data_IF_459848902737
#
_entry.id   IF_459848902737
#
_cell.length_a   1.000
_cell.length_b   1.000
_cell.length_c   1.000
_cell.angle_alpha   90.00
_cell.angle_beta   90.00
_cell.angle_gamma   90.00
#
_symmetry.space_group_name_H-M   'P 1'
#
loop_
_entity.id
_entity.type
_entity.pdbx_description
1 polymer ?
#
# COMPACT_ATOMS: atom_id res chain seq x y z
N UNK A 1 3.78 -30.08 -58.06
CA UNK A 1 2.24 -31.20 -57.60
C UNK A 1 3.33 -32.73 -56.84
N UNK A 2 3.13 -33.11 -55.98
CA UNK A 2 2.76 -33.08 -55.13
C UNK A 2 2.39 -34.91 -55.47
N UNK A 3 2.99 -35.42 -54.69
CA UNK A 3 1.67 -36.98 -54.12
C UNK A 3 3.53 -37.77 -53.05
N UNK A 4 3.03 -37.03 -51.70
CA UNK A 4 2.46 -37.91 -51.06
C UNK A 4 3.25 -39.13 -49.82
N UNK A 5 4.12 -39.20 -49.10
CA UNK A 5 4.76 -40.03 -48.76
C UNK A 5 3.53 -40.28 -47.22
N UNK A 6 2.83 -41.04 -46.73
CA UNK A 6 2.14 -41.45 -45.76
C UNK A 6 3.01 -41.84 -44.44
N UNK A 7 3.06 -41.14 -44.00
CA UNK A 7 3.85 -41.39 -42.12
C UNK A 7 3.15 -42.03 -41.59
N UNK A 8 3.23 -43.28 -41.22
CA UNK A 8 2.17 -44.33 -40.22
C UNK A 8 3.12 -43.82 -38.65
N UNK A 9 1.86 -42.83 -37.99
CA UNK A 9 2.62 -42.37 -36.63
C UNK A 9 1.68 -43.61 -35.65
N UNK A 10 2.09 -44.54 -34.96
CA UNK A 10 2.10 -45.21 -34.26
C UNK A 10 1.86 -44.95 -32.78
N UNK A 11 0.38 -45.53 -32.86
CA UNK A 11 -0.55 -44.90 -31.40
C UNK A 11 0.30 -45.58 -30.38
N UNK A 12 0.85 -45.70 -29.48
CA UNK A 12 1.38 -46.11 -28.65
C UNK A 12 0.53 -45.70 -27.28
N UNK A 13 -0.41 -46.77 -27.19
CA UNK A 13 -1.49 -47.13 -25.81
C UNK A 13 -0.41 -47.89 -24.68
N UNK A 14 -0.27 -46.76 -23.49
CA UNK A 14 -0.16 -46.51 -22.35
C UNK A 14 -1.28 -47.10 -21.44
N UNK A 15 -1.36 -48.45 -21.34
CA UNK A 15 -2.77 -48.37 -20.57
C UNK A 15 -2.44 -48.39 -19.03
N UNK A 16 -3.90 -47.63 -18.06
CA UNK A 16 -3.50 -46.40 -16.98
C UNK A 16 -3.50 -47.72 -16.03
N UNK A 17 -2.71 -47.30 -14.58
CA UNK A 17 -2.48 -47.42 -13.21
C UNK A 17 -4.46 -46.89 -12.68
N UNK A 18 -4.81 -47.70 -12.61
CA UNK A 18 -6.06 -47.07 -11.76
C UNK A 18 -5.60 -46.98 -10.24
N UNK A 19 -5.37 -45.51 -9.72
CA UNK A 19 -5.70 -45.44 -8.72
C UNK A 19 -6.85 -45.25 -7.72
N UNK A 20 -7.13 -45.87 -6.59
CA UNK A 20 -8.81 -45.31 -5.92
C UNK A 20 -9.06 -44.04 -6.24
N UNK A 21 -10.24 -43.56 -6.17
CA UNK A 21 -10.75 -42.59 -5.86
C UNK A 21 -10.50 -42.55 -4.42
N UNK A 22 -9.57 -41.30 -4.35
CA UNK A 22 -9.32 -40.87 -2.96
C UNK A 22 -10.79 -40.05 -2.54
N UNK A 23 -11.50 -40.27 -0.92
CA UNK A 23 -12.95 -39.84 -0.74
C UNK A 23 -12.94 -38.37 -1.18
N UNK A 24 -13.83 -37.47 -2.17
CA UNK A 24 -14.05 -36.53 -1.96
C UNK A 24 -14.20 -35.78 -0.98
N UNK A 25 -12.91 -34.67 -0.21
CA UNK A 25 -13.42 -33.87 1.11
C UNK A 25 -14.54 -33.14 0.28
N UNK A 26 -16.08 -33.18 1.25
CA UNK A 26 -17.20 -32.41 1.17
C UNK A 26 -16.40 -30.81 1.45
N UNK A 27 -17.03 -29.90 0.42
CA UNK A 27 -16.75 -28.83 0.41
C UNK A 27 -17.40 -28.02 1.42
N UNK A 28 -17.87 -28.80 2.21
CA UNK A 28 -18.40 -28.09 4.34
C UNK A 28 -17.76 -27.70 4.99
N UNK A 29 -16.36 -28.11 5.00
CA UNK A 29 -15.61 -27.46 6.08
C UNK A 29 -14.05 -26.99 6.48
N UNK A 30 -14.16 -25.73 5.66
CA UNK A 30 -13.36 -25.03 5.56
C UNK A 30 -13.80 -24.47 6.33
N UNK A 31 -13.11 -23.58 7.70
CA UNK A 31 -12.97 -22.89 8.49
C UNK A 31 -13.05 -21.35 7.95
N UNK A 32 -14.13 -20.90 8.12
CA UNK A 32 -14.88 -19.54 7.79
C UNK A 32 -13.60 -18.89 7.70
N UNK A 33 -12.98 -18.17 6.91
CA UNK A 33 -12.33 -17.38 6.83
C UNK A 33 -12.94 -16.31 7.21
N UNK A 34 -12.02 -15.37 8.38
CA UNK A 34 -12.44 -14.15 8.90
C UNK A 34 -12.68 -13.35 8.02
N UNK A 35 -13.14 -12.75 7.06
CA UNK A 35 -13.48 -12.46 5.82
C UNK A 35 -13.42 -10.64 5.99
N UNK A 36 -12.73 -10.08 4.78
CA UNK A 36 -12.79 -8.70 5.02
C UNK A 36 -13.62 -7.87 5.21
N UNK A 37 -13.55 -6.48 5.24
CA UNK A 37 -14.56 -5.61 5.69
C UNK A 37 -14.70 -4.63 4.72
N UNK A 38 -16.29 -5.40 3.88
CA UNK A 38 -16.59 -4.72 2.56
C UNK A 38 -17.81 -3.68 2.88
N UNK A 39 -17.54 -2.79 4.19
CA UNK A 39 -18.46 -2.02 4.73
C UNK A 39 -17.12 -0.54 4.83
N UNK A 40 -17.86 0.55 4.96
CA UNK A 40 -17.68 1.74 4.81
C UNK A 40 -17.20 2.22 6.29
N UNK A 41 -16.73 1.03 7.18
CA UNK A 41 -16.43 1.28 9.10
C UNK A 41 -14.74 2.27 8.70
N UNK A 42 -14.27 1.63 7.98
CA UNK A 42 -12.70 2.43 7.94
C UNK A 42 -12.87 3.77 7.46
N UNK A 43 -13.59 3.96 6.58
CA UNK A 43 -13.71 5.68 5.50
C UNK A 43 -13.88 6.86 6.30
N UNK A 44 -12.55 7.42 5.91
CA UNK A 44 -12.81 8.85 6.23
C UNK A 44 -14.33 9.50 5.63
N UNK A 45 -15.38 10.53 5.72
CA UNK A 45 -16.11 10.99 5.15
C UNK A 45 -15.12 12.18 4.20
N UNK A 46 -15.46 12.10 2.69
CA UNK A 46 -15.27 12.70 1.82
C UNK A 46 -15.96 13.92 2.12
N UNK A 47 -14.78 15.29 2.43
CA UNK A 47 -15.38 16.68 2.90
C UNK A 47 -15.24 17.93 1.15
N UNK A 48 -14.31 17.20 0.46
CA UNK A 48 -14.18 17.88 -0.50
C UNK A 48 -13.95 16.68 -1.93
N UNK A 49 -14.20 17.13 -3.34
CA UNK A 49 -13.96 16.45 -3.95
C UNK A 49 -12.54 16.92 -5.04
N UNK A 50 -11.37 16.58 -5.21
CA UNK A 50 -10.80 17.27 -6.44
C UNK A 50 -10.93 17.66 -8.54
N UNK A 51 -11.44 16.04 -8.24
CA UNK A 51 -12.02 15.91 -9.81
C UNK A 51 -13.32 15.21 -9.92
N UNK A 52 -14.52 15.07 -9.64
CA UNK A 52 -15.74 13.86 -9.63
C UNK A 52 -16.05 13.59 -10.26
N UNK A 53 -14.57 13.10 -11.67
CA UNK A 53 -14.49 12.43 -12.49
C UNK A 53 -13.76 11.51 -13.10
N UNK A 54 -12.65 11.26 -11.66
CA UNK A 54 -11.32 10.97 -11.88
C UNK A 54 -11.28 10.31 -10.51
N UNK A 55 -10.12 9.71 -9.93
CA UNK A 55 -9.64 9.79 -9.12
C UNK A 55 -10.41 7.90 -8.18
N UNK A 56 -9.56 7.44 -7.66
CA UNK A 56 -9.92 6.16 -7.38
C UNK A 56 -11.14 6.30 -6.65
N UNK A 57 -11.16 7.26 -5.58
CA UNK A 57 -13.10 7.03 -5.48
C UNK A 57 -13.90 7.41 -6.56
N UNK A 58 -13.85 7.97 -7.68
CA UNK A 58 -14.84 8.17 -8.73
C UNK A 58 -15.79 6.18 -8.79
N UNK A 59 -14.82 5.21 -8.70
CA UNK A 59 -15.27 4.02 -8.45
C UNK A 59 -15.23 2.96 -7.26
N UNK A 60 -15.35 3.74 -6.06
CA UNK A 60 -15.13 3.07 -4.67
C UNK A 60 -16.22 1.97 -4.78
N UNK A 61 -16.00 0.57 -4.59
CA UNK A 61 -16.53 -0.13 -4.25
C UNK A 61 -17.16 -1.05 -5.41
N UNK A 62 -16.88 -0.09 -6.34
CA UNK A 62 -17.28 -0.27 -7.37
C UNK A 62 -16.57 -2.43 -8.48
N UNK A 63 -15.60 -2.48 -7.71
CA UNK A 63 -14.56 -3.55 -8.18
C UNK A 63 -14.39 -4.82 -7.11
N UNK A 64 -15.56 -4.45 -5.91
CA UNK A 64 -15.50 -5.75 -4.78
C UNK A 64 -15.92 -6.63 -5.23
N UNK A 65 -14.92 -8.02 -4.69
CA UNK A 65 -15.46 -9.47 -5.20
C UNK A 65 -15.28 -10.30 -3.47
N UNK A 66 -16.57 -10.29 -2.73
CA UNK A 66 -16.48 -10.79 -1.10
C UNK A 66 -15.57 -12.15 -1.73
N UNK A 67 -16.32 -12.96 -2.51
CA UNK A 67 -15.76 -14.18 -2.93
C UNK A 67 -14.57 -14.42 -3.52
N UNK A 68 -13.96 -13.91 -3.87
CA UNK A 68 -12.66 -13.23 -4.47
C UNK A 68 -11.75 -14.81 -4.73
N UNK A 69 -11.39 -15.30 -5.38
CA UNK A 69 -10.53 -16.50 -5.42
C UNK A 69 -9.25 -16.31 -5.53
N UNK A 70 -8.50 -14.77 -5.91
CA UNK A 70 -7.71 -14.52 -6.29
C UNK A 70 -6.99 -13.89 -4.71
N UNK A 71 -7.79 -12.97 -4.16
CA UNK A 71 -6.88 -12.33 -3.07
C UNK A 71 -8.08 -12.41 -2.26
N UNK A 72 -7.41 -12.85 -1.12
CA UNK A 72 -7.20 -12.97 0.39
C UNK A 72 -8.11 -11.98 1.11
N UNK A 73 -9.16 -11.55 1.72
CA UNK A 73 -9.46 -10.41 2.08
C UNK A 73 -9.47 -10.49 3.73
N UNK A 74 -9.00 -9.57 4.81
CA UNK A 74 -8.45 -9.49 6.08
C UNK A 74 -9.13 -8.34 6.38
N UNK A 75 -9.67 -8.22 7.88
CA UNK A 75 -10.33 -6.56 8.66
C UNK A 75 -9.14 -6.35 8.93
N UNK A 76 -8.34 -5.49 8.34
CA UNK A 76 -7.47 -4.86 8.86
C UNK A 76 -7.36 -3.48 9.88
N UNK A 77 -8.94 -3.11 9.62
CA UNK A 77 -9.01 -2.09 10.47
C UNK A 77 -9.84 -2.37 11.85
N UNK A 78 -10.22 -3.27 12.10
CA UNK A 78 -10.52 -4.32 13.48
C UNK A 78 -9.35 -5.50 13.58
N UNK A 79 -8.38 -5.36 12.78
CA UNK A 79 -7.09 -6.45 13.35
C UNK A 79 -6.17 -5.80 14.80
N UNK A 80 -6.12 -6.91 15.29
CA UNK A 80 -5.06 -6.37 16.25
C UNK A 80 -4.23 -7.11 16.70
N UNK A 81 -2.71 -6.28 17.03
CA UNK A 81 -1.37 -7.00 16.88
C UNK A 81 -1.04 -8.54 17.33
N UNK A 82 -0.47 -9.20 16.76
CA UNK A 82 -0.22 -10.69 17.35
C UNK A 82 1.14 -10.70 17.58
N UNK A 83 1.25 -12.48 17.90
CA UNK A 83 2.97 -12.38 18.07
C UNK A 83 3.57 -12.41 16.82
N UNK A 84 3.14 -12.32 15.15
CA UNK A 84 4.00 -12.05 14.27
C UNK A 84 3.55 -10.69 13.56
N UNK A 85 2.37 -10.24 13.89
CA UNK A 85 1.54 -9.26 12.75
C UNK A 85 1.76 -7.91 13.77
N UNK A 86 2.47 -6.92 13.57
CA UNK A 86 2.56 -5.86 14.26
C UNK A 86 1.65 -4.71 13.11
N UNK A 87 0.55 -4.13 14.00
CA UNK A 87 -0.89 -3.33 13.31
C UNK A 87 -0.99 -2.30 14.20
N UNK A 88 -0.86 -1.28 13.31
CA UNK A 88 -1.78 0.28 13.86
C UNK A 88 -2.89 -0.09 13.77
N UNK A 89 -3.69 -0.19 14.80
CA UNK A 89 -5.42 -0.61 14.54
C UNK A 89 -6.08 0.56 14.54
N UNK A 90 -7.41 0.44 13.73
CA UNK A 90 -8.10 1.98 13.45
C UNK A 90 -7.97 2.26 12.87
N UNK A 91 -6.53 2.41 12.09
CA UNK A 91 -5.95 3.39 11.30
C UNK A 91 -7.10 3.24 9.83
N UNK A 92 -7.76 4.92 9.98
CA UNK A 92 -8.82 5.20 9.01
C UNK A 92 -8.32 5.40 7.66
N UNK A 93 -8.77 4.81 6.43
CA UNK A 93 -8.31 5.09 5.13
C UNK A 93 -9.86 6.04 4.56
N UNK A 94 -8.80 6.70 2.90
CA UNK A 94 -9.80 7.58 2.36
C UNK A 94 -9.07 7.27 0.79
N UNK A 95 -10.64 6.78 -0.48
CA UNK A 95 -9.43 7.03 -1.80
C UNK A 95 -9.04 8.72 -2.43
N UNK A 96 -7.88 8.82 -3.01
CA UNK A 96 -7.66 10.05 -3.38
C UNK A 96 -8.98 10.26 -4.37
N UNK A 97 -9.06 11.85 -4.93
CA UNK A 97 -10.16 12.57 -5.72
C UNK A 97 -9.80 12.82 -6.41
N UNK A 98 -8.83 12.35 -6.99
CA UNK A 98 -7.62 12.57 -8.04
C UNK A 98 -6.73 11.64 -8.38
N UNK A 99 -6.25 11.81 -9.78
CA UNK A 99 -5.77 11.08 -10.39
C UNK A 99 -3.86 11.19 -9.72
N UNK A 100 -3.88 12.06 -9.29
CA UNK A 100 -2.33 12.97 -8.21
C UNK A 100 -2.40 12.96 -7.16
N UNK A 101 -3.13 12.96 -6.19
CA UNK A 101 -2.92 13.01 -4.94
C UNK A 101 -2.64 12.91 -3.81
N UNK A 102 -2.32 11.51 -4.26
CA UNK A 102 -1.79 10.06 -3.23
C UNK A 102 -0.82 10.38 -2.70
N UNK A 103 0.40 11.14 -2.21
CA UNK A 103 0.82 11.96 -0.85
C UNK A 103 0.25 13.02 -0.68
N UNK A 104 -0.82 13.45 -0.93
CA UNK A 104 -1.85 14.47 0.22
C UNK A 104 -2.55 13.55 0.49
N UNK A 105 -3.48 12.67 -0.03
CA UNK A 105 -4.52 11.29 1.25
C UNK A 105 -3.30 11.16 2.08
N UNK A 106 -2.02 10.53 1.69
CA UNK A 106 -0.96 9.93 2.62
C UNK A 106 -0.79 10.79 3.78
N UNK A 107 -0.73 11.82 3.54
CA UNK A 107 -0.73 12.72 4.85
C UNK A 107 -1.86 13.27 5.28
N UNK A 108 -2.62 13.71 4.86
CA UNK A 108 -4.07 13.33 5.35
C UNK A 108 -4.61 12.56 6.46
N UNK A 109 -4.08 11.38 5.81
CA UNK A 109 -4.44 9.62 6.64
C UNK A 109 -3.43 9.75 8.01
N UNK A 110 -2.28 10.14 7.74
CA UNK A 110 -1.68 10.07 9.09
C UNK A 110 -1.77 11.22 9.78
N UNK A 111 -2.33 12.12 9.51
CA UNK A 111 -2.49 13.94 10.36
C UNK A 111 -4.05 13.41 11.09
N UNK A 112 -4.90 12.43 10.23
CA UNK A 112 -5.97 11.91 10.50
C UNK A 112 -5.75 11.17 12.07
N UNK A 113 -4.93 9.84 11.72
CA UNK A 113 -4.41 8.68 13.12
C UNK A 113 -3.60 9.47 13.96
N UNK A 114 -3.30 10.71 14.31
CA UNK A 114 -3.04 11.39 15.16
C UNK A 114 -3.56 12.31 15.94
N UNK A 115 -4.83 12.78 15.46
CA UNK A 115 -6.40 13.20 15.74
C UNK A 115 -5.61 14.93 15.27
N UNK A 116 -4.82 14.92 14.53
CA UNK A 116 -4.28 16.61 13.91
C UNK A 116 -5.00 16.76 12.92
N UNK A 117 -5.61 15.64 12.18
CA UNK A 117 -6.18 16.79 11.08
C UNK A 117 -6.69 18.15 10.84
N UNK A 118 -7.88 18.19 12.01
CA UNK A 118 -8.86 19.23 11.98
C UNK A 118 -9.80 19.99 11.04
N UNK A 119 -9.58 20.99 10.33
CA UNK A 119 -10.71 21.30 9.39
C UNK A 119 -9.60 21.04 7.93
N UNK A 120 -8.37 20.70 8.18
CA UNK A 120 -7.95 20.08 6.66
C UNK A 120 -8.32 19.29 5.90
N UNK A 121 -8.40 19.60 4.41
CA UNK A 121 -9.32 18.52 3.38
C UNK A 121 -7.58 18.02 2.43
N UNK A 122 -8.28 17.73 1.22
CA UNK A 122 -7.47 16.86 0.62
C UNK A 122 -7.15 18.10 -0.40
N UNK A 123 -7.99 19.29 -0.72
CA UNK A 123 -7.66 20.11 -1.34
C UNK A 123 -6.80 21.19 -0.52
N UNK A 124 -7.23 21.49 0.53
CA UNK A 124 -6.08 22.39 1.56
C UNK A 124 -4.77 21.65 2.04
N UNK A 125 -4.65 20.97 2.04
CA UNK A 125 -3.16 19.94 1.98
C UNK A 125 -2.64 20.09 0.60
N UNK A 126 -3.65 19.85 -0.55
CA UNK A 126 -3.04 20.12 -2.00
C UNK A 126 -2.25 21.52 -2.13
N UNK A 127 -3.36 22.25 -2.13
CA UNK A 127 -2.88 23.68 -1.76
C UNK A 127 -1.86 24.15 -0.54
N UNK A 128 -0.89 23.44 0.03
CA UNK A 128 0.27 23.54 0.51
C UNK A 128 1.40 23.26 -0.07
N UNK A 129 1.33 22.10 -0.88
CA UNK A 129 2.57 21.73 -1.58
C UNK A 129 2.96 22.95 -2.99
N UNK A 130 4.21 22.72 -3.29
CA UNK A 130 5.15 23.98 -3.96
C UNK A 130 3.97 24.08 -5.44
N UNK A 131 3.61 23.23 -5.44
CA UNK A 131 2.92 23.29 -6.99
C UNK A 131 1.31 23.54 -6.71
N UNK A 132 1.08 23.74 -5.43
CA UNK A 132 -0.56 23.83 -5.26
C UNK A 132 -1.46 22.81 -5.53
N UNK A 133 -2.56 23.12 -6.76
CA UNK A 133 -3.55 22.76 -6.82
C UNK A 133 -3.00 21.93 -8.35
N UNK A 134 -1.45 22.44 -8.97
CA UNK A 134 -0.97 21.65 -10.07
C UNK A 134 -1.42 20.07 -10.26
N UNK A 135 -2.23 19.50 -11.07
CA UNK A 135 -2.27 17.95 -11.85
C UNK A 135 -0.85 17.37 -11.86
N UNK A 136 0.07 17.33 -10.45
CA UNK A 136 1.46 16.78 -10.65
C UNK A 136 1.59 15.49 -9.39
N UNK A 137 2.81 15.24 -9.44
CA UNK A 137 3.22 14.08 -7.73
C UNK A 137 3.15 15.33 -6.87
N UNK A 138 3.38 14.80 -5.42
CA UNK A 138 4.04 15.21 -4.30
C UNK A 138 5.53 14.94 -4.44
N UNK A 139 6.49 15.66 -4.14
CA UNK A 139 7.80 15.71 -3.62
C UNK A 139 7.91 15.44 -3.00
N UNK A 140 9.24 15.32 -2.29
CA UNK A 140 9.38 15.07 -0.81
C UNK A 140 9.52 16.49 -0.21
N UNK A 141 9.71 17.76 -0.68
CA UNK A 141 9.91 18.99 -0.09
C UNK A 141 8.46 19.46 0.02
N UNK A 142 7.20 19.12 -0.86
CA UNK A 142 5.79 19.22 -1.00
C UNK A 142 5.24 18.53 0.77
N UNK A 143 5.59 17.48 0.53
CA UNK A 143 5.32 16.42 2.05
C UNK A 143 5.84 17.07 3.36
N UNK A 144 6.95 17.46 3.09
CA UNK A 144 7.62 18.30 4.50
C UNK A 144 7.33 19.35 4.25
N UNK A 145 6.88 20.07 3.49
CA UNK A 145 6.01 21.98 3.62
C UNK A 145 4.18 21.51 4.10
N UNK A 146 3.78 20.35 3.81
CA UNK A 146 2.52 20.03 4.67
C UNK A 146 2.36 19.82 5.66
N UNK A 147 3.61 18.95 6.36
CA UNK A 147 3.72 19.17 7.70
C UNK A 147 4.21 19.96 8.57
N UNK A 148 5.20 20.89 8.37
CA UNK A 148 5.74 21.90 8.54
C UNK A 148 4.44 22.86 8.70
N UNK A 149 3.56 23.17 7.70
CA UNK A 149 2.22 24.16 7.49
C UNK A 149 1.33 23.84 8.63
N UNK A 150 1.29 22.56 8.71
CA UNK A 150 -0.04 22.22 9.55
C UNK A 150 0.92 22.04 11.06
N UNK A 151 2.21 21.88 11.08
CA UNK A 151 2.53 21.83 12.63
C UNK A 151 2.35 21.11 13.48
N UNK A 152 3.23 21.22 14.45
CA UNK A 152 3.40 19.99 15.53
C UNK A 152 4.08 18.85 15.54
N UNK A 153 4.38 18.49 14.32
CA UNK A 153 5.57 17.46 14.32
C UNK A 153 6.92 17.54 14.22
N UNK A 154 7.64 16.52 14.36
CA UNK A 154 8.75 16.30 14.10
C UNK A 154 9.20 15.45 13.29
N UNK A 155 9.81 15.97 11.99
CA UNK A 155 9.66 15.14 10.71
C UNK A 155 11.46 14.58 10.71
N UNK A 156 11.52 13.34 9.98
CA UNK A 156 12.64 12.97 9.45
C UNK A 156 12.24 12.66 8.19
N UNK A 157 13.58 12.24 6.97
CA UNK A 157 12.46 11.93 6.06
C UNK A 157 13.84 11.53 5.23
N UNK A 158 14.29 10.64 3.91
CA UNK A 158 15.19 10.11 2.92
C UNK A 158 16.36 11.50 3.05
N UNK A 159 15.58 12.81 2.61
CA UNK A 159 16.79 14.19 2.85
C UNK A 159 17.59 14.14 3.30
N UNK A 160 17.10 13.93 5.06
CA UNK A 160 18.16 13.93 6.21
C UNK A 160 19.22 12.83 5.81
N UNK A 161 19.30 12.03 5.10
CA UNK A 161 20.47 10.90 4.63
C UNK A 161 21.68 11.50 3.89
N UNK A 162 22.72 10.86 2.87
CA UNK A 162 23.08 10.73 2.41
C UNK A 162 22.78 9.64 0.99
N UNK A 163 22.46 9.71 -0.24
CA UNK A 163 21.85 8.89 -0.83
C UNK A 163 22.23 7.44 -0.81
N UNK A 164 24.09 6.88 -0.18
CA UNK A 164 24.90 5.98 -0.58
C UNK A 164 24.94 5.53 1.39
N UNK A 165 23.89 6.18 2.18
CA UNK A 165 23.35 5.64 3.24
C UNK A 165 22.02 5.37 3.36
N UNK A 166 21.41 5.79 2.67
CA UNK A 166 20.01 5.42 3.31
C UNK A 166 19.33 4.02 3.49
N UNK A 167 19.84 3.18 2.87
CA UNK A 167 19.82 1.48 2.94
C UNK A 167 20.60 0.84 4.50
N UNK A 168 21.22 1.98 5.39
CA UNK A 168 21.67 2.16 6.56
C UNK A 168 20.54 2.92 7.74
N UNK A 169 20.33 3.56 7.25
CA UNK A 169 19.32 4.35 7.80
C UNK A 169 17.94 3.73 8.22
N UNK A 170 17.45 3.00 6.68
CA UNK A 170 16.04 2.89 6.97
C UNK A 170 16.21 1.37 6.46
N UNK A 171 16.87 0.53 7.27
CA UNK A 171 16.63 -1.11 7.13
C UNK A 171 14.96 -1.69 7.24
N UNK A 172 15.24 -2.71 6.41
CA UNK A 172 13.65 -3.16 6.09
C UNK A 172 13.18 -3.46 7.96
N UNK A 173 13.80 -3.71 9.00
CA UNK A 173 13.86 -3.93 10.55
C UNK A 173 12.94 -2.69 10.95
N UNK A 174 13.51 -1.63 10.46
CA UNK A 174 12.79 -0.18 10.79
C UNK A 174 11.30 -0.18 11.12
N UNK A 175 10.60 -0.83 9.68
CA UNK A 175 9.28 -0.84 9.49
C UNK A 175 8.86 -1.21 11.00
N UNK A 176 9.03 -2.56 11.26
CA UNK A 176 8.21 -3.31 12.53
C UNK A 176 8.60 -2.77 13.92
N UNK A 177 10.24 -1.89 14.24
CA UNK A 177 10.58 -1.18 15.00
C UNK A 177 9.30 0.45 15.15
N UNK A 178 9.39 1.02 14.05
CA UNK A 178 8.39 2.34 14.32
C UNK A 178 6.99 1.83 14.38
N UNK A 179 6.79 0.80 14.09
CA UNK A 179 4.96 0.63 14.02
C UNK A 179 4.67 0.11 15.61
N UNK A 180 5.66 -0.73 16.09
CA UNK A 180 6.03 -1.01 17.43
C UNK A 180 5.71 0.19 18.50
N UNK A 181 6.76 1.28 18.22
CA UNK A 181 6.37 3.13 18.33
C UNK A 181 4.89 3.45 18.25
N UNK A 182 3.97 2.96 17.16
CA UNK A 182 2.91 3.78 17.21
C UNK A 182 2.88 4.83 15.83
N UNK A 183 4.18 4.46 15.15
CA UNK A 183 4.30 5.28 13.72
C UNK A 183 4.18 4.69 12.53
N UNK A 184 3.34 5.45 11.75
CA UNK A 184 2.98 4.97 10.39
C UNK A 184 4.21 5.64 9.58
N UNK A 185 4.77 4.95 8.52
CA UNK A 185 5.65 5.27 7.41
C UNK A 185 4.93 6.43 5.95
N UNK A 186 5.19 7.04 5.94
CA UNK A 186 5.11 7.52 4.63
C UNK A 186 6.07 6.60 3.51
N UNK A 187 5.46 6.26 2.36
CA UNK A 187 6.28 5.69 1.47
C UNK A 187 5.87 6.31 0.20
N UNK A 188 7.11 6.50 -0.54
CA UNK A 188 7.02 6.92 -1.93
C UNK A 188 7.93 5.43 -3.00
N UNK A 189 6.90 5.39 -3.97
CA UNK A 189 7.89 4.02 -4.60
C UNK A 189 7.18 4.02 -5.80
N UNK A 190 7.97 2.70 -7.22
CA UNK A 190 7.66 3.37 -8.08
C UNK A 190 6.21 2.15 -8.65
N UNK A 191 5.59 1.98 -7.52
CA UNK A 191 3.91 1.41 -7.65
C UNK A 191 3.34 2.52 -8.65
N UNK A 192 2.15 2.52 -9.62
CA UNK A 192 1.69 2.73 -10.47
C UNK A 192 2.61 4.08 -11.16
N UNK A 193 4.46 3.65 -11.27
CA UNK A 193 4.45 4.35 -11.50
C UNK A 193 5.31 5.51 -11.08
N UNK A 194 4.85 5.82 -9.64
CA UNK A 194 5.10 6.89 -9.20
C UNK A 194 4.02 7.27 -8.03
N UNK A 195 3.87 6.58 -6.78
CA UNK A 195 2.82 6.41 -5.42
C UNK A 195 3.31 6.47 -4.45
N UNK A 196 2.23 7.16 -3.39
CA UNK A 196 2.25 7.49 -2.08
C UNK A 196 1.22 6.53 -1.47
N UNK A 197 2.17 5.97 -0.31
CA UNK A 197 1.04 5.27 0.53
C UNK A 197 1.37 5.26 2.06
N UNK A 198 0.89 4.40 3.07
CA UNK A 198 0.92 4.64 3.93
C UNK A 198 1.36 3.28 5.18
N UNK A 199 2.45 3.01 5.10
CA UNK A 199 2.83 1.64 5.83
C UNK A 199 2.00 1.12 7.58
N UNK A 200 0.93 0.96 7.65
CA UNK A 200 0.27 0.98 8.89
C UNK A 200 0.76 -0.68 9.60
N UNK A 201 1.57 -1.88 9.13
CA UNK A 201 1.38 -3.20 9.36
C UNK A 201 2.58 -3.73 8.83
N UNK A 202 3.22 -4.55 9.19
CA UNK A 202 4.48 -5.95 9.12
C UNK A 202 3.94 -6.66 9.92
N UNK A 203 3.58 -7.83 9.25
CA UNK A 203 3.90 -9.41 9.70
C UNK A 203 5.13 -10.36 8.98
N UNK A 204 5.15 -10.80 10.45
CA UNK A 204 6.26 -12.10 10.13
C UNK A 204 6.22 -13.18 9.40
N UNK A 205 4.84 -13.40 9.61
CA UNK A 205 4.00 -14.54 9.77
C UNK A 205 4.94 -15.69 10.80
N UNK A 206 5.17 -15.27 11.55
CA UNK A 206 5.97 -16.28 12.80
C UNK A 206 7.03 -17.39 11.90
N UNK A 207 7.82 -16.74 10.97
CA UNK A 207 8.71 -17.11 10.18
C UNK A 207 10.19 -16.83 10.85
N UNK A 208 11.51 -17.27 10.24
CA UNK A 208 12.77 -16.87 10.31
C UNK A 208 13.33 -16.28 9.71
N UNK A 209 12.70 -16.21 8.60
CA UNK A 209 13.33 -15.52 7.25
C UNK A 209 12.27 -14.58 6.72
N UNK A 210 12.90 -13.23 6.56
CA UNK A 210 12.32 -11.70 5.79
C UNK A 210 11.77 -12.30 4.36
N UNK A 211 11.66 -13.32 3.91
CA UNK A 211 11.43 -13.35 2.56
C UNK A 211 9.72 -13.52 2.46
N UNK A 212 9.23 -14.31 3.26
CA UNK A 212 7.44 -14.57 3.35
C UNK A 212 6.78 -13.60 4.40
N UNK A 213 7.54 -12.29 4.79
CA UNK A 213 6.94 -11.04 5.76
C UNK A 213 6.23 -10.12 4.68
N UNK A 214 5.30 -9.73 5.41
CA UNK A 214 4.22 -8.74 4.38
C UNK A 214 4.57 -7.53 5.28
N UNK A 215 4.09 -6.51 3.77
CA UNK A 215 3.37 -4.60 4.70
C UNK A 215 2.01 -4.95 4.35
N UNK A 216 1.63 -4.04 5.34
CA UNK A 216 0.24 -3.96 4.94
C UNK A 216 0.23 -2.00 4.85
N UNK A 217 -0.22 -1.54 3.97
CA UNK A 217 -0.63 -0.34 3.78
C UNK A 217 -1.42 0.67 3.65
N UNK A 218 -1.67 1.17 4.05
CA UNK A 218 -3.40 2.31 3.80
C UNK A 218 -2.92 3.03 2.66
N UNK A 219 -3.82 2.31 1.39
CA UNK A 219 -3.09 2.97 0.03
C UNK A 219 -4.35 3.77 -0.44
N UNK A 220 -4.29 4.96 -0.86
CA UNK A 220 -5.03 6.33 -1.36
C UNK A 220 -5.42 5.90 -3.04
N UNK A 221 -4.98 4.65 -3.55
CA UNK A 221 -5.73 4.42 -4.76
C UNK A 221 -5.63 2.85 -4.70
N UNK A 222 -6.53 2.42 -3.51
CA UNK A 222 -6.74 0.67 -3.61
C UNK A 222 -8.62 0.55 -4.51
N UNK A 223 -8.15 0.10 -5.94
CA UNK A 223 -8.72 -0.61 -6.74
C UNK A 223 -8.13 -1.81 -7.27
N UNK A 224 -7.71 -2.66 -6.90
CA UNK A 224 -7.01 -3.74 -7.74
C UNK A 224 -6.76 -5.03 -6.59
N UNK A 225 -6.98 -5.12 -5.81
CA UNK A 225 -7.09 -6.26 -4.38
C UNK A 225 -8.98 -6.66 -4.39
N UNK A 226 -9.47 -6.21 -5.26
CA UNK A 226 -11.27 -6.89 -4.96
C UNK A 226 -11.64 -6.64 -3.74
N UNK A 227 -11.03 -5.57 -2.82
CA UNK A 227 -12.15 -5.03 -1.38
C UNK A 227 -11.35 -3.46 -1.37
N UNK A 228 -12.03 -2.64 -1.89
CA UNK A 228 -11.71 -1.28 -1.93
C UNK A 228 -11.90 -0.88 -0.16
N UNK A 229 -11.37 -1.26 0.71
CA UNK A 229 -11.60 -1.14 1.95
C UNK A 229 -10.14 0.30 2.45
N UNK A 230 -9.18 0.22 1.30
CA UNK A 230 -8.50 1.32 1.09
C UNK A 230 -6.86 0.90 1.88
N UNK A 231 -6.94 -0.60 1.88
CA UNK A 231 -5.58 -1.36 2.58
C UNK A 231 -5.17 -2.45 1.12
N UNK A 232 -3.95 -2.28 0.95
CA UNK A 232 -3.24 -2.90 -0.11
C UNK A 232 -1.63 -4.18 1.07
N UNK A 233 -1.46 -5.23 0.16
CA UNK A 233 -0.65 -6.15 1.09
C UNK A 233 0.39 -6.06 -0.04
N UNK A 234 1.94 -5.68 0.45
CA UNK A 234 3.16 -5.99 -0.46
C UNK A 234 4.12 -7.45 0.29
N UNK A 235 4.76 -8.32 -0.77
CA UNK A 235 5.87 -9.02 0.03
C UNK A 235 6.58 -7.99 0.81
N UNK A 236 7.16 -7.65 1.72
CA UNK A 236 7.93 -6.82 2.39
C UNK A 236 9.72 -6.58 2.14
N UNK A 237 10.17 -8.18 1.02
CA UNK A 237 11.31 -8.10 1.19
C UNK A 237 11.24 -6.96 -0.79
N UNK A 238 10.06 -7.92 -1.19
CA UNK A 238 9.85 -7.64 -2.58
C UNK A 238 9.64 -5.85 -2.59
N UNK A 239 8.95 -5.49 -1.78
CA UNK A 239 8.75 -3.96 -1.60
C UNK A 239 9.95 -3.33 -1.64
N UNK A 240 11.01 -3.66 -0.73
CA UNK A 240 11.83 -3.33 0.01
C UNK A 240 13.12 -3.26 -1.36
N UNK A 241 13.28 -4.18 -1.73
CA UNK A 241 14.37 -4.05 -2.84
C UNK A 241 14.11 -3.53 -4.26
N UNK A 242 12.48 -3.18 -4.66
CA UNK A 242 12.06 -2.62 -5.67
C UNK A 242 11.51 -0.93 -5.29
N UNK A 243 12.19 -0.27 -3.99
CA UNK A 243 11.85 0.47 -3.26
C UNK A 243 12.56 1.66 -3.94
N UNK A 244 11.99 2.14 -4.95
CA UNK A 244 12.62 3.56 -5.68
C UNK A 244 11.27 3.98 -7.02
N UNK A 245 11.47 5.69 -6.56
CA UNK A 245 10.63 6.54 -8.09
C UNK A 245 11.75 6.09 -9.31
N UNK A 246 12.77 5.90 -9.63
CA UNK A 246 13.64 6.01 -10.38
C UNK A 246 13.99 7.38 -10.36
N UNK A 247 13.54 7.74 -12.15
CA UNK A 247 14.09 9.12 -12.41
C UNK A 247 12.71 10.10 -12.48
N UNK A 248 11.67 9.58 -11.96
CA UNK A 248 10.76 10.04 -11.55
C UNK A 248 10.72 11.89 -11.42
N UNK A 249 11.39 12.39 -10.66
CA UNK A 249 11.85 13.76 -10.00
C UNK A 249 13.13 14.46 -10.59
N UNK A 250 13.87 13.59 -11.67
CA UNK A 250 15.30 13.74 -12.17
C UNK A 250 14.55 15.42 -13.00
N UNK A 251 16.18 16.40 -12.54
CA UNK A 251 15.99 17.91 -12.73
C UNK A 251 15.19 18.59 -12.12
N UNK A 252 14.70 17.93 -11.19
CA UNK A 252 13.84 19.00 -9.91
C UNK A 252 15.06 19.60 -9.35
N UNK A 253 16.21 19.39 -9.24
CA UNK A 253 17.62 19.96 -8.64
C UNK A 253 17.28 19.19 -6.82
N UNK A 254 16.81 18.42 -6.18
CA UNK A 254 16.62 17.81 -5.36
C UNK A 254 16.95 16.47 -5.02
N UNK A 255 18.25 16.02 -4.30
CA UNK A 255 18.82 14.75 -3.84
C UNK A 255 17.89 14.25 -3.21
N UNK A 256 18.33 12.53 -3.70
CA UNK A 256 17.48 11.92 -2.80
C UNK A 256 16.05 11.52 -2.30
N UNK A 257 15.46 11.46 -4.02
CA UNK A 257 14.18 11.85 -3.92
C UNK A 257 14.04 10.24 -4.90
N UNK A 258 14.75 9.64 -5.14
CA UNK A 258 14.95 7.93 -5.90
C UNK A 258 14.56 6.77 -5.35
N UNK A 259 15.41 6.45 -4.78
CA UNK A 259 15.58 5.76 -3.38
C UNK A 259 15.33 5.65 -2.19
N UNK A 260 14.51 4.45 -1.90
CA UNK A 260 14.18 4.76 -0.14
C UNK A 260 13.22 5.99 0.12
N UNK A 261 12.21 6.76 -0.68
CA UNK A 261 11.81 7.50 -0.29
C UNK A 261 10.80 7.25 1.00
N UNK A 262 11.11 8.47 1.81
CA UNK A 262 10.41 8.26 3.02
C UNK A 262 10.00 9.40 3.77
N UNK A 263 9.00 9.70 4.39
CA UNK A 263 8.79 10.59 5.31
C UNK A 263 8.16 10.10 6.95
N UNK A 264 8.43 10.39 7.96
CA UNK A 264 8.28 10.11 9.18
C UNK A 264 7.73 10.72 9.89
N UNK A 265 6.52 11.16 10.29
CA UNK A 265 6.08 12.29 11.25
C UNK A 265 5.62 11.91 12.30
N UNK A 266 6.10 12.52 13.36
CA UNK A 266 5.64 11.99 14.99
C UNK A 266 5.41 13.71 15.92
N UNK A 267 4.33 13.34 16.61
CA UNK A 267 3.77 14.94 17.17
C UNK A 267 4.79 15.12 18.33
N UNK A 268 4.81 16.31 18.01
CA UNK A 268 6.12 17.01 18.94
C UNK A 268 5.20 16.46 20.89
N UNK A 269 6.05 15.93 21.38
CA UNK A 269 5.91 15.91 22.90
C UNK A 269 5.66 17.49 23.59
N UNK A 270 4.09 18.06 23.82
CA UNK A 270 4.18 19.28 23.54
C UNK A 270 4.90 19.98 25.29
#
# INVERSE_FOLDING_TARGET
MKKLLTVLCALLFIAGCSAAPSPSVSAEDRPARSGGNFTDQMKLAYRDDLDPEAGADSVERQGDHPDSPYFSTVDFYNAESTASLTILPHFQTMQQTSEWSCGVVSALLVLNYYDQLGEQTERTLAEMRSNGLTPEATDMESMITIFEQTGGFKLESSLDYPADQLAEAFPLERFETLLKAGTPVMVAWNDWGGHWQVVIGYDTLGTETTQDDVLIVADPYDTTDHNQDGYTVYGAERFYYNWTMYDFFEGQGIENQRDLMFLIAVPDAG
#
